data_IF_153628103176
#
_entry.id   IF_153628103176
#
_cell.length_a   1.000
_cell.length_b   1.000
_cell.length_c   1.000
_cell.angle_alpha   90.00
_cell.angle_beta   90.00
_cell.angle_gamma   90.00
#
_symmetry.space_group_name_H-M   'P 1'
#
loop_
_entity.id
_entity.type
_entity.pdbx_description
1 polymer ?
#
# COMPACT_ATOMS: atom_id res chain seq x y z
N UNK A 1 -42.27 7.15 50.43
CA UNK A 1 -41.27 5.93 50.39
C UNK A 1 -40.18 5.97 50.05
N UNK A 2 -39.14 6.04 51.02
CA UNK A 2 -37.82 5.79 50.36
C UNK A 2 -37.89 4.41 49.58
N UNK A 3 -36.87 4.58 48.05
CA UNK A 3 -37.05 3.43 47.47
C UNK A 3 -36.27 2.52 47.75
N UNK A 4 -36.71 1.51 48.77
CA UNK A 4 -35.28 0.44 48.84
C UNK A 4 -34.79 -0.38 47.96
N UNK A 5 -33.53 -0.15 47.50
CA UNK A 5 -32.81 -0.75 46.51
C UNK A 5 -32.91 -2.31 46.67
N UNK A 6 -33.15 -3.00 45.17
CA UNK A 6 -33.36 -4.47 45.00
C UNK A 6 -31.90 -4.90 45.78
N UNK A 7 -32.36 -5.93 46.69
CA UNK A 7 -31.28 -6.98 46.77
C UNK A 7 -30.75 -7.60 45.87
N UNK A 8 -29.26 -8.02 46.20
CA UNK A 8 -28.43 -8.44 44.43
C UNK A 8 -28.61 -10.09 44.96
N UNK A 9 -28.93 -11.02 44.60
CA UNK A 9 -28.13 -12.39 44.97
C UNK A 9 -27.08 -12.66 43.76
N UNK A 10 -25.91 -12.84 44.45
CA UNK A 10 -24.54 -13.03 43.34
C UNK A 10 -24.53 -14.55 43.01
N UNK A 11 -24.62 -15.23 42.06
CA UNK A 11 -24.12 -16.53 41.85
C UNK A 11 -22.71 -16.73 42.56
N UNK A 12 -22.03 -18.01 42.99
CA UNK A 12 -20.76 -18.33 43.25
C UNK A 12 -19.85 -18.27 42.05
N UNK A 13 -20.00 -18.32 40.87
CA UNK A 13 -19.66 -18.24 39.14
C UNK A 13 -19.27 -16.38 38.92
N UNK A 14 -20.47 -15.67 39.48
CA UNK A 14 -20.49 -14.28 39.01
C UNK A 14 -19.38 -14.05 40.09
N UNK A 15 -19.41 -14.39 41.78
CA UNK A 15 -18.70 -13.67 42.20
C UNK A 15 -17.25 -13.80 41.92
N UNK A 16 -17.06 -15.08 41.77
CA UNK A 16 -15.33 -15.14 40.78
C UNK A 16 -15.05 -14.12 39.66
N UNK A 17 -15.79 -14.28 38.79
CA UNK A 17 -15.74 -13.15 37.93
C UNK A 17 -15.55 -11.64 37.91
N UNK A 18 -16.51 -11.07 39.40
CA UNK A 18 -16.30 -10.26 39.95
C UNK A 18 -15.10 -9.71 41.10
N UNK A 19 -14.47 -10.99 41.69
CA UNK A 19 -13.37 -10.77 42.37
C UNK A 19 -12.77 -10.29 41.25
N UNK A 20 -12.16 -11.35 40.33
CA UNK A 20 -11.15 -11.20 39.04
C UNK A 20 -11.23 -9.93 38.53
N UNK A 21 -12.13 -9.26 38.07
CA UNK A 21 -12.69 -7.63 37.34
C UNK A 21 -12.15 -6.72 38.64
N UNK A 22 -12.34 -6.85 39.94
CA UNK A 22 -12.01 -6.22 40.89
C UNK A 22 -10.92 -6.08 41.00
N UNK A 23 -9.89 -6.92 40.98
CA UNK A 23 -8.39 -7.03 41.51
C UNK A 23 -7.65 -6.85 39.99
N UNK A 24 -7.99 -6.98 38.85
CA UNK A 24 -7.11 -7.36 37.54
C UNK A 24 -6.55 -5.97 37.22
N UNK A 25 -5.37 -5.97 36.54
CA UNK A 25 -4.31 -4.64 37.29
C UNK A 25 -4.72 -4.37 35.73
N UNK A 26 -5.01 -5.75 34.63
CA UNK A 26 -5.33 -4.71 32.99
C UNK A 26 -6.99 -4.69 32.77
N UNK A 27 -8.05 -5.23 33.85
CA UNK A 27 -9.01 -4.54 33.89
C UNK A 27 -9.34 -3.10 33.69
N UNK A 28 -9.89 -2.97 32.62
CA UNK A 28 -10.31 -1.72 32.23
C UNK A 28 -11.12 -1.13 33.71
N UNK A 29 -10.90 0.51 34.02
CA UNK A 29 -11.40 1.53 35.40
C UNK A 29 -12.30 1.04 35.84
N UNK A 30 -13.26 1.76 34.34
CA UNK A 30 -14.88 1.64 34.27
C UNK A 30 -15.44 -0.30 35.01
N UNK A 31 -14.97 -1.03 34.84
CA UNK A 31 -15.36 -2.40 35.14
C UNK A 31 -14.78 -2.79 36.04
N UNK A 32 -13.63 -2.51 36.96
CA UNK A 32 -13.33 -2.41 38.14
C UNK A 32 -14.32 -2.19 38.92
N UNK A 33 -14.81 -0.63 38.88
CA UNK A 33 -15.69 0.29 39.80
C UNK A 33 -17.13 -0.38 39.82
N UNK A 34 -17.32 -0.96 38.15
CA UNK A 34 -19.01 -1.75 38.27
C UNK A 34 -19.17 -2.76 39.48
N UNK A 35 -17.67 -3.83 39.31
CA UNK A 35 -16.91 -5.35 39.66
C UNK A 35 -17.45 -4.74 41.36
N UNK A 36 -16.85 -3.65 41.98
CA UNK A 36 -17.22 -3.43 43.38
C UNK A 36 -18.37 -3.10 43.78
N UNK A 37 -19.15 -2.47 42.87
CA UNK A 37 -20.32 -2.07 43.51
C UNK A 37 -21.32 -2.92 43.59
N UNK A 38 -21.38 -4.07 42.75
CA UNK A 38 -21.84 -5.23 42.96
C UNK A 38 -21.39 -6.31 44.00
N UNK A 39 -20.43 -5.96 43.94
CA UNK A 39 -20.02 -6.57 44.86
C UNK A 39 -20.57 -6.35 46.46
N UNK A 40 -19.86 -4.78 47.02
CA UNK A 40 -20.89 -4.52 47.64
C UNK A 40 -22.06 -4.54 48.16
N UNK A 41 -22.51 -4.21 46.75
CA UNK A 41 -23.91 -4.37 47.15
C UNK A 41 -24.49 -5.97 47.44
N UNK A 42 -24.05 -7.23 47.28
CA UNK A 42 -24.47 -8.56 47.32
C UNK A 42 -23.80 -8.55 48.98
N UNK A 43 -22.95 -7.76 49.26
CA UNK A 43 -22.52 -7.97 51.17
C UNK A 43 -23.57 -6.80 51.62
N UNK A 44 -24.45 -6.27 51.37
CA UNK A 44 -25.80 -5.99 52.09
C UNK A 44 -25.50 -4.11 52.31
N UNK A 45 -24.91 -3.65 51.72
CA UNK A 45 -24.40 -2.08 51.73
C UNK A 45 -25.36 -1.49 50.93
N UNK A 46 -25.92 -0.20 52.01
CA UNK A 46 -26.44 0.51 50.95
C UNK A 46 -26.28 1.60 50.07
N UNK A 47 -26.59 1.99 48.82
CA UNK A 47 -26.13 2.76 47.75
C UNK A 47 -25.30 3.66 48.43
N UNK A 48 -25.93 4.84 49.29
CA UNK A 48 -25.15 5.66 50.05
C UNK A 48 -23.76 5.12 50.49
N UNK A 49 -23.82 3.95 51.19
CA UNK A 49 -22.06 3.70 51.59
C UNK A 49 -20.99 3.83 50.07
N UNK A 50 -21.66 2.80 49.87
CA UNK A 50 -20.93 2.60 48.15
C UNK A 50 -20.97 3.64 47.72
N UNK A 51 -21.80 4.87 46.99
CA UNK A 51 -21.29 6.12 46.56
C UNK A 51 -20.62 6.63 47.15
N UNK A 52 -20.49 7.00 48.87
CA UNK A 52 -19.40 7.53 49.71
C UNK A 52 -17.82 6.76 49.16
N UNK A 53 -17.66 5.75 49.63
CA UNK A 53 -16.72 5.19 49.53
C UNK A 53 -15.68 4.76 48.12
N UNK A 54 -16.85 4.78 47.47
CA UNK A 54 -16.14 4.85 45.53
C UNK A 54 -16.44 5.92 45.24
N UNK A 55 -16.48 6.90 45.72
CA UNK A 55 -16.45 8.66 45.39
C UNK A 55 -17.25 8.49 43.77
N UNK A 56 -18.40 8.10 44.17
CA UNK A 56 -19.66 8.09 42.61
C UNK A 56 -20.69 8.53 43.45
N UNK A 57 -21.28 8.41 42.12
CA UNK A 57 -22.70 9.39 42.97
C UNK A 57 -23.88 7.64 42.89
N UNK A 58 -24.91 7.86 44.01
CA UNK A 58 -25.84 7.08 44.35
C UNK A 58 -26.76 6.82 43.13
N UNK A 59 -26.83 7.50 42.08
CA UNK A 59 -27.90 7.02 41.08
C UNK A 59 -27.11 5.96 39.56
N UNK A 60 -25.79 6.31 40.45
CA UNK A 60 -24.86 5.44 39.31
C UNK A 60 -24.47 4.06 39.82
N UNK A 61 -24.79 3.87 41.23
CA UNK A 61 -24.26 2.70 42.13
C UNK A 61 -26.14 1.80 41.82
N UNK A 62 -26.92 2.51 42.01
CA UNK A 62 -28.42 2.07 41.81
C UNK A 62 -28.77 1.26 40.28
N UNK A 63 -28.23 2.57 39.29
CA UNK A 63 -27.85 2.16 37.80
C UNK A 63 -27.02 0.47 37.42
N UNK A 64 -25.65 0.39 38.24
CA UNK A 64 -25.04 -1.06 37.92
C UNK A 64 -26.10 -2.43 38.92
N UNK A 65 -26.46 -1.80 40.20
CA UNK A 65 -26.95 -2.72 40.64
C UNK A 65 -28.29 -3.88 40.15
N UNK A 66 -29.32 -2.77 39.50
CA UNK A 66 -30.48 -3.49 38.50
C UNK A 66 -29.77 -3.70 37.60
N UNK A 67 -28.72 -3.15 36.68
CA UNK A 67 -28.52 -4.04 35.55
C UNK A 67 -28.07 -5.11 35.86
N UNK A 68 -26.90 -5.08 37.00
CA UNK A 68 -26.55 -6.92 37.17
C UNK A 68 -27.48 -7.49 37.67
N UNK A 69 -29.06 -7.17 38.41
CA UNK A 69 -29.84 -7.93 38.80
C UNK A 69 -30.89 -8.54 37.32
N UNK A 70 -30.52 -7.56 36.50
CA UNK A 70 -31.66 -7.56 35.11
C UNK A 70 -30.65 -8.94 34.71
N UNK A 71 -29.57 -8.59 34.36
CA UNK A 71 -28.74 -9.48 33.09
C UNK A 71 -27.08 -9.93 33.74
N UNK A 72 -26.76 -10.16 35.37
CA UNK A 72 -25.67 -10.56 35.75
C UNK A 72 -24.22 -9.76 35.17
N UNK A 73 -23.55 -10.40 34.90
CA UNK A 73 -21.99 -10.07 34.44
C UNK A 73 -22.09 -9.02 33.36
N UNK A 74 -22.92 -9.66 32.58
CA UNK A 74 -22.79 -9.28 31.10
C UNK A 74 -23.96 -7.95 31.12
N UNK A 75 -24.59 -7.88 32.29
CA UNK A 75 -25.23 -6.51 32.13
C UNK A 75 -24.57 -4.97 32.60
N UNK A 76 -23.37 -5.45 33.41
CA UNK A 76 -21.92 -4.36 33.90
C UNK A 76 -20.76 -4.41 32.85
N UNK A 77 -20.61 -5.34 32.25
CA UNK A 77 -19.49 -5.95 31.39
C UNK A 77 -19.83 -4.36 30.14
N UNK A 78 -20.64 -4.20 29.68
CA UNK A 78 -20.94 -3.10 28.26
C UNK A 78 -21.58 -2.13 29.01
N UNK A 79 -21.37 -0.91 27.96
CA UNK A 79 -22.66 0.10 28.35
C UNK A 79 -23.58 -0.14 27.51
N UNK A 80 -24.59 0.62 27.93
CA UNK A 80 -26.11 -0.04 26.57
C UNK A 80 -25.79 0.43 25.51
N UNK A 81 -26.21 -0.33 24.76
CA UNK A 81 -26.36 0.67 23.28
C UNK A 81 -27.23 1.44 23.21
N UNK A 82 -26.72 2.52 22.34
CA UNK A 82 -27.76 4.30 22.05
C UNK A 82 -27.38 4.81 22.90
N UNK A 83 -25.97 5.07 23.34
CA UNK A 83 -25.37 6.29 24.15
C UNK A 83 -24.87 7.09 22.76
N UNK A 84 -25.70 7.68 22.21
CA UNK A 84 -25.45 8.49 20.98
C UNK A 84 -26.35 9.07 19.87
N UNK A 85 -26.34 10.13 18.99
CA UNK A 85 -27.21 10.69 18.47
C UNK A 85 -27.90 9.44 17.40
N UNK A 86 -28.88 9.20 17.46
CA UNK A 86 -29.60 7.53 16.96
C UNK A 86 -29.15 7.68 15.07
N UNK A 87 -28.60 6.68 14.44
CA UNK A 87 -28.75 6.66 12.96
C UNK A 87 -29.95 6.78 12.41
N UNK A 88 -30.50 8.43 11.81
CA UNK A 88 -31.67 8.38 11.38
C UNK A 88 -31.63 7.57 10.25
N UNK A 89 -32.55 7.46 9.37
CA UNK A 89 -33.12 7.21 8.07
C UNK A 89 -32.77 8.00 7.19
N UNK A 90 -32.45 8.94 7.30
CA UNK A 90 -31.60 10.22 6.36
C UNK A 90 -30.15 10.00 6.66
N UNK A 91 -29.58 9.56 6.97
CA UNK A 91 -28.30 8.95 7.27
C UNK A 91 -27.75 7.67 6.38
N UNK A 92 -28.29 6.90 6.42
CA UNK A 92 -28.15 5.58 5.21
C UNK A 92 -28.68 6.38 4.15
N UNK A 93 -29.73 7.21 4.11
CA UNK A 93 -30.35 7.93 2.27
C UNK A 93 -28.67 9.13 1.98
N UNK A 94 -28.58 9.48 2.72
CA UNK A 94 -27.08 10.87 2.46
C UNK A 94 -25.98 9.95 2.53
N UNK A 95 -25.73 8.85 2.79
CA UNK A 95 -24.39 8.11 2.96
C UNK A 95 -24.83 7.11 1.30
N UNK A 96 -25.77 6.83 1.23
CA UNK A 96 -25.75 6.07 -0.85
C UNK A 96 -26.09 7.23 -1.64
N UNK A 97 -26.38 7.99 -1.29
CA UNK A 97 -26.20 9.31 -2.04
C UNK A 97 -24.97 10.16 -2.75
N UNK A 98 -23.92 10.32 -1.53
CA UNK A 98 -22.34 10.44 -1.24
C UNK A 98 -21.83 9.32 -2.10
N UNK A 99 -22.09 8.21 -2.32
CA UNK A 99 -21.58 7.12 -2.52
C UNK A 99 -22.05 7.11 -4.40
N UNK A 100 -23.14 7.23 -4.21
CA UNK A 100 -23.73 7.39 -5.71
C UNK A 100 -22.68 8.52 -6.45
N UNK A 101 -22.81 9.57 -5.78
CA UNK A 101 -22.30 10.91 -7.05
C UNK A 101 -20.71 10.25 -6.65
N UNK A 102 -20.20 9.92 -6.05
CA UNK A 102 -18.15 10.06 -5.97
C UNK A 102 -18.24 9.34 -7.08
N UNK A 103 -18.98 7.92 -7.52
CA UNK A 103 -18.78 6.89 -8.44
C UNK A 103 -19.45 6.96 -9.42
N UNK A 104 -20.29 7.92 -9.96
CA UNK A 104 -21.06 7.71 -11.11
C UNK A 104 -21.14 9.45 -11.59
N UNK A 105 -20.96 10.42 -10.87
CA UNK A 105 -20.86 11.58 -11.25
C UNK A 105 -19.76 12.78 -11.25
N UNK A 106 -19.46 13.71 -12.02
CA UNK A 106 -18.81 14.49 -11.67
C UNK A 106 -19.59 15.73 -11.08
N UNK A 107 -18.34 16.39 -10.36
CA UNK A 107 -18.67 17.98 -10.05
C UNK A 107 -18.98 19.21 -10.87
N UNK A 108 -19.02 19.66 -11.04
CA UNK A 108 -19.53 20.93 -12.15
C UNK A 108 -17.74 21.61 -11.88
N UNK A 109 -17.38 21.84 -13.22
CA UNK A 109 -16.30 22.48 -13.37
C UNK A 109 -15.06 21.95 -12.57
N UNK A 110 -14.81 20.73 -11.74
CA UNK A 110 -14.34 19.90 -11.59
C UNK A 110 -13.53 18.04 -12.02
N UNK A 111 -12.80 17.79 -12.10
CA UNK A 111 -12.69 16.24 -12.79
C UNK A 111 -13.20 15.39 -11.33
N UNK A 112 -12.76 15.58 -10.26
CA UNK A 112 -13.17 14.74 -9.13
C UNK A 112 -13.74 15.71 -8.20
N UNK A 113 -14.72 14.97 -6.98
CA UNK A 113 -15.04 15.29 -5.60
C UNK A 113 -13.82 15.66 -4.85
N UNK A 114 -14.36 17.14 -4.03
CA UNK A 114 -13.42 16.85 -3.15
C UNK A 114 -14.43 17.45 -1.96
N UNK A 115 -13.99 16.90 -0.53
CA UNK A 115 -14.56 16.88 0.49
C UNK A 115 -15.67 18.21 0.68
N UNK A 116 -15.29 19.48 0.16
CA UNK A 116 -16.08 20.81 0.20
C UNK A 116 -17.04 20.28 -0.90
N UNK A 117 -16.55 20.27 -1.89
CA UNK A 117 -17.66 20.58 -2.97
C UNK A 117 -18.58 18.95 -2.83
N UNK A 118 -18.58 18.04 -2.60
CA UNK A 118 -19.08 17.12 -1.71
C UNK A 118 -20.35 17.84 -0.53
N UNK A 119 -19.58 18.01 0.11
CA UNK A 119 -20.09 18.36 1.36
C UNK A 119 -21.47 19.71 1.06
N UNK A 120 -21.07 20.69 0.34
CA UNK A 120 -22.22 21.29 -0.04
C UNK A 120 -23.13 20.81 -0.97
N UNK A 121 -22.90 19.64 -1.78
CA UNK A 121 -23.82 19.01 -3.02
C UNK A 121 -24.92 18.15 -2.39
N UNK A 122 -24.90 18.00 -0.99
CA UNK A 122 -25.10 16.82 -0.24
C UNK A 122 -25.88 17.20 1.34
N UNK A 123 -25.48 18.88 1.52
CA UNK A 123 -25.93 19.33 2.88
C UNK A 123 -25.44 18.20 3.65
N UNK A 124 -24.03 18.24 3.85
CA UNK A 124 -23.74 17.76 5.16
C UNK A 124 -22.55 18.32 5.51
N UNK A 125 -21.52 18.10 6.31
CA UNK A 125 -19.87 18.65 7.10
C UNK A 125 -18.88 18.30 5.86
N UNK A 126 -18.06 18.58 5.90
CA UNK A 126 -16.95 17.55 5.04
C UNK A 126 -15.95 16.61 5.74
N UNK A 127 -16.21 17.13 7.26
CA UNK A 127 -15.57 15.75 7.98
C UNK A 127 -17.15 14.74 8.14
N UNK A 128 -18.18 14.59 7.69
CA UNK A 128 -19.08 13.47 7.54
C UNK A 128 -18.79 13.06 6.36
N UNK A 129 -18.11 13.85 5.15
CA UNK A 129 -18.23 13.09 3.56
C UNK A 129 -16.58 12.43 3.91
N UNK A 130 -15.97 12.69 4.64
CA UNK A 130 -14.47 12.25 4.90
C UNK A 130 -14.85 10.50 5.87
N UNK A 131 -15.69 10.52 6.53
CA UNK A 131 -16.08 9.72 7.26
C UNK A 131 -16.69 8.83 6.49
N UNK A 132 -17.45 9.00 5.36
CA UNK A 132 -18.32 8.15 4.77
C UNK A 132 -17.18 7.27 3.56
N UNK A 133 -16.40 8.16 2.75
CA UNK A 133 -15.83 8.03 1.91
C UNK A 133 -14.35 6.96 2.65
N UNK A 134 -13.88 6.92 3.98
CA UNK A 134 -13.20 6.20 4.75
C UNK A 134 -14.07 4.86 4.63
N UNK A 135 -14.97 4.61 5.15
CA UNK A 135 -15.88 3.43 5.13
C UNK A 135 -15.92 2.99 4.05
N UNK A 136 -16.64 3.81 2.87
CA UNK A 136 -16.33 2.88 1.53
C UNK A 136 -14.88 2.50 0.67
N UNK A 137 -14.15 3.02 1.38
CA UNK A 137 -12.51 2.94 0.68
C UNK A 137 -12.66 3.88 -0.23
N UNK A 138 -13.44 5.04 -0.89
CA UNK A 138 -13.15 5.89 -1.46
C UNK A 138 -12.08 6.89 -1.70
N UNK A 139 -11.31 7.22 -2.68
CA UNK A 139 -10.05 8.03 -2.61
C UNK A 139 -10.56 8.95 -3.89
N UNK A 140 -11.05 9.60 -3.99
CA UNK A 140 -11.41 10.43 -5.16
C UNK A 140 -10.43 11.58 -5.80
N UNK A 141 -9.61 11.73 -4.66
CA UNK A 141 -8.29 12.26 -4.88
C UNK A 141 -7.38 11.88 -5.95
N UNK A 142 -7.14 10.10 -5.91
CA UNK A 142 -5.87 9.80 -6.09
C UNK A 142 -6.60 8.70 -7.78
N UNK A 143 -5.85 8.91 -8.45
CA UNK A 143 -6.03 7.94 -9.83
C UNK A 143 -4.53 7.13 -9.72
N UNK A 144 -5.14 5.59 -10.27
CA UNK A 144 -4.26 4.83 -10.71
C UNK A 144 -4.55 4.92 -12.24
N UNK A 145 -3.20 4.78 -12.86
CA UNK A 145 -3.27 4.74 -13.93
C UNK A 145 -3.09 3.07 -14.29
N UNK A 146 -3.49 2.49 -15.86
CA UNK A 146 -3.72 1.28 -16.19
C UNK A 146 -4.11 1.79 -17.55
N UNK A 147 -3.35 0.97 -18.59
CA UNK A 147 -3.56 0.55 -19.71
C UNK A 147 -3.93 -1.09 -20.01
N UNK A 148 -5.17 -1.46 -20.55
CA UNK A 148 -5.09 -3.07 -21.22
C UNK A 148 -4.20 -2.90 -22.79
N UNK A 149 -3.39 -3.58 -22.42
CA UNK A 149 -2.44 -4.37 -23.39
C UNK A 149 -3.61 -4.58 -24.84
N UNK A 150 -3.53 -4.16 -25.88
CA UNK A 150 -3.61 -4.65 -27.41
C UNK A 150 -2.70 -5.74 -28.26
N UNK A 151 -1.74 -6.07 -27.27
CA UNK A 151 -1.08 -7.36 -27.73
C UNK A 151 -1.42 -8.59 -27.89
N UNK A 152 -1.60 -8.98 -29.66
CA UNK A 152 -2.48 -10.41 -29.82
C UNK A 152 -1.94 -11.62 -29.05
N UNK A 153 -0.53 -11.33 -28.69
CA UNK A 153 -0.33 -12.74 -28.17
C UNK A 153 0.03 -12.32 -26.73
N UNK A 154 -1.15 -11.49 -25.90
CA UNK A 154 -0.94 -11.14 -24.74
C UNK A 154 -0.75 -12.28 -23.35
N UNK A 155 -1.39 -13.35 -23.85
CA UNK A 155 -1.19 -14.61 -22.87
C UNK A 155 -0.37 -15.29 -22.82
N UNK A 156 -0.28 -15.79 -24.09
CA UNK A 156 1.26 -16.65 -24.44
C UNK A 156 2.25 -16.18 -24.00
N UNK A 157 2.71 -14.75 -23.86
CA UNK A 157 3.75 -14.11 -23.34
C UNK A 157 3.80 -13.45 -21.94
N UNK A 158 2.39 -13.42 -21.87
CA UNK A 158 2.46 -13.52 -19.79
C UNK A 158 2.53 -15.01 -19.35
N UNK A 159 2.48 -15.91 -19.84
CA UNK A 159 2.33 -17.32 -19.20
C UNK A 159 3.90 -17.61 -19.21
N UNK A 160 4.27 -17.77 -20.17
CA UNK A 160 5.65 -17.55 -20.53
C UNK A 160 6.37 -17.18 -19.68
N UNK A 161 6.38 -15.32 -19.06
CA UNK A 161 6.83 -14.45 -18.45
C UNK A 161 6.99 -14.84 -17.13
N UNK A 162 5.38 -15.17 -16.60
CA UNK A 162 5.14 -15.92 -15.05
C UNK A 162 5.47 -17.43 -14.87
N UNK A 163 5.74 -18.39 -15.90
CA UNK A 163 6.58 -18.77 -15.78
C UNK A 163 7.60 -19.00 -14.82
N UNK A 164 8.78 -18.80 -15.88
CA UNK A 164 10.06 -18.07 -15.81
C UNK A 164 10.20 -17.65 -13.87
N UNK A 165 9.44 -16.98 -13.59
CA UNK A 165 9.39 -16.15 -12.37
C UNK A 165 8.64 -17.33 -11.57
N UNK A 166 8.03 -17.97 -12.03
CA UNK A 166 7.31 -19.22 -10.88
C UNK A 166 8.51 -20.39 -10.30
N UNK A 167 8.81 -20.68 -11.54
CA UNK A 167 9.64 -21.87 -11.88
C UNK A 167 10.56 -21.72 -12.59
N UNK A 168 11.33 -20.86 -12.53
CA UNK A 168 12.60 -21.14 -13.26
C UNK A 168 13.42 -22.24 -13.89
N UNK A 169 14.24 -22.08 -15.32
CA UNK A 169 14.95 -23.60 -15.10
C UNK A 169 15.95 -23.84 -14.24
N UNK A 170 16.66 -25.18 -14.16
CA UNK A 170 17.18 -25.53 -12.58
C UNK A 170 19.09 -25.47 -13.65
N UNK A 171 19.25 -24.75 -14.80
CA UNK A 171 20.72 -24.61 -15.52
C UNK A 171 20.42 -23.10 -15.76
N UNK A 172 19.90 -22.30 -15.30
CA UNK A 172 19.52 -21.11 -16.05
C UNK A 172 19.62 -19.94 -15.15
N UNK A 173 19.80 -18.71 -14.89
CA UNK A 173 19.85 -17.37 -14.47
C UNK A 173 18.54 -16.55 -15.32
N UNK A 174 17.62 -16.49 -14.92
CA UNK A 174 16.65 -15.79 -15.32
C UNK A 174 16.72 -13.83 -14.51
N UNK A 175 17.00 -12.79 -15.55
CA UNK A 175 17.27 -11.76 -15.53
C UNK A 175 16.08 -10.85 -15.99
N UNK A 176 15.42 -10.12 -15.23
CA UNK A 176 14.42 -8.68 -15.71
C UNK A 176 15.22 -7.78 -16.29
N UNK A 177 15.27 -7.26 -17.40
CA UNK A 177 16.55 -6.27 -17.97
C UNK A 177 15.11 -5.16 -18.38
N UNK A 178 16.26 -3.86 -18.88
CA UNK A 178 15.49 -2.66 -18.94
C UNK A 178 16.53 -1.63 -19.22
N UNK A 179 16.68 -0.51 -19.31
CA UNK A 179 16.89 0.51 -19.26
C UNK A 179 15.84 1.93 -18.88
N UNK A 180 16.79 2.38 -17.73
CA UNK A 180 16.11 3.73 -17.24
C UNK A 180 16.60 4.75 -18.18
N UNK A 181 16.56 5.83 -18.92
CA UNK A 181 16.57 6.39 -19.71
C UNK A 181 16.69 7.73 -19.06
N UNK A 182 17.60 8.48 -19.54
CA UNK A 182 17.54 10.26 -19.15
C UNK A 182 17.24 10.41 -18.16
N UNK A 183 17.89 9.88 -16.83
CA UNK A 183 18.16 10.13 -15.96
C UNK A 183 18.90 11.68 -15.55
N UNK A 184 18.02 12.67 -15.64
CA UNK A 184 18.48 13.92 -15.44
C UNK A 184 19.44 14.70 -13.98
N UNK A 185 20.67 14.90 -14.48
CA UNK A 185 21.56 15.82 -13.46
C UNK A 185 20.75 17.45 -13.46
N UNK A 186 20.76 17.04 -11.48
CA UNK A 186 19.45 18.11 -11.30
C UNK A 186 20.28 18.61 -10.27
N UNK A 187 21.15 20.17 -10.08
CA UNK A 187 21.74 21.02 -9.54
C UNK A 187 20.46 21.93 -8.89
N UNK A 188 20.27 21.74 -7.29
CA UNK A 188 19.08 22.69 -6.90
C UNK A 188 19.73 23.87 -6.76
N UNK A 189 19.65 25.39 -7.17
CA UNK A 189 19.81 26.32 -7.08
C UNK A 189 19.90 26.72 -5.67
N UNK A 190 19.42 26.10 -4.51
CA UNK A 190 19.05 26.85 -3.57
C UNK A 190 19.41 25.20 -2.05
N UNK A 191 19.71 25.39 -1.21
CA UNK A 191 19.86 24.07 -0.22
C UNK A 191 18.06 23.49 0.11
N UNK A 192 17.82 22.54 0.66
CA UNK A 192 16.82 22.45 1.37
C UNK A 192 16.39 22.51 2.20
N UNK A 193 15.81 22.74 2.64
CA UNK A 193 15.44 23.29 4.68
C UNK A 193 14.84 21.81 5.34
N UNK A 194 15.66 21.47 6.59
CA UNK A 194 15.83 20.38 6.73
C UNK A 194 14.07 19.79 7.36
N UNK A 195 13.84 18.93 7.92
CA UNK A 195 12.49 17.78 8.66
C UNK A 195 12.65 18.65 9.71
N UNK A 196 11.60 19.39 10.27
CA UNK A 196 10.90 20.13 11.64
C UNK A 196 9.77 18.82 12.25
N UNK A 197 9.27 18.84 13.65
CA UNK A 197 8.30 18.07 13.94
C UNK A 197 7.22 18.93 13.21
N UNK A 198 5.90 18.36 12.55
CA UNK A 198 4.47 18.90 12.05
C UNK A 198 5.33 19.56 10.38
N UNK A 199 6.14 19.38 10.11
CA UNK A 199 6.59 19.85 8.63
C UNK A 199 7.60 19.02 8.14
N UNK A 200 7.46 18.69 6.98
CA UNK A 200 8.23 18.39 6.12
C UNK A 200 9.25 18.73 5.48
N UNK A 201 10.43 18.25 5.11
CA UNK A 201 11.59 18.80 4.64
C UNK A 201 10.85 19.30 3.36
N UNK A 202 11.42 20.72 3.27
CA UNK A 202 11.67 21.14 1.57
C UNK A 202 12.53 21.41 0.34
N UNK A 203 12.13 21.47 -0.29
CA UNK A 203 13.45 21.50 -1.70
C UNK A 203 12.75 22.91 -2.64
N UNK A 204 13.85 23.53 -3.41
CA UNK A 204 13.38 24.49 -3.92
C UNK A 204 13.41 23.43 -5.73
N UNK A 205 11.70 24.28 -6.32
CA UNK A 205 11.91 23.96 -7.35
C UNK A 205 12.63 24.06 -8.61
N UNK A 206 13.47 25.55 -8.20
CA UNK A 206 14.46 25.67 -9.07
C UNK A 206 15.82 25.01 -9.56
N UNK A 207 15.88 24.40 -10.25
CA UNK A 207 17.48 23.60 -10.84
C UNK A 207 17.62 23.95 -12.32
N UNK A 208 19.21 23.51 -12.42
CA UNK A 208 19.66 23.45 -13.15
C UNK A 208 20.29 22.29 -13.59
N UNK A 209 20.39 21.97 -15.27
CA UNK A 209 20.69 20.57 -15.71
C UNK A 209 21.90 20.60 -16.37
N UNK A 210 22.73 19.47 -15.83
CA UNK A 210 24.12 19.38 -16.30
C UNK A 210 24.01 18.00 -17.17
N UNK A 211 23.14 17.65 -17.62
CA UNK A 211 23.54 15.98 -18.75
C UNK A 211 22.43 15.46 -18.44
N UNK A 212 22.46 14.57 -19.04
CA UNK A 212 21.70 13.17 -18.55
C UNK A 212 22.47 12.00 -19.29
N UNK A 213 21.86 11.00 -17.84
CA UNK A 213 22.85 9.24 -18.56
C UNK A 213 21.40 8.45 -18.43
N UNK A 214 22.11 7.38 -18.95
CA UNK A 214 21.16 6.33 -19.19
C UNK A 214 21.78 4.93 -18.62
N UNK A 215 21.06 3.92 -17.28
CA UNK A 215 21.42 3.17 -16.36
C UNK A 215 20.40 2.20 -17.15
N UNK A 216 21.53 1.45 -17.37
CA UNK A 216 21.40 -0.27 -18.13
C UNK A 216 21.20 -1.07 -16.86
N UNK A 217 20.10 -2.20 -16.72
CA UNK A 217 20.28 -2.96 -15.58
C UNK A 217 19.36 -4.30 -15.99
N UNK A 218 20.46 -5.64 -15.28
CA UNK A 218 19.58 -7.13 -15.35
C UNK A 218 19.38 -7.47 -14.03
N UNK A 219 18.21 -7.38 -13.56
CA UNK A 219 17.87 -8.06 -11.66
C UNK A 219 17.59 -9.18 -12.38
N UNK A 220 18.79 -10.15 -11.96
CA UNK A 220 18.59 -11.86 -11.45
C UNK A 220 17.56 -11.31 -10.43
N UNK A 221 16.63 -12.65 -11.24
CA UNK A 221 15.59 -12.78 -9.99
C UNK A 221 15.19 -14.01 -9.01
N UNK A 222 16.43 -14.65 -8.65
CA UNK A 222 16.70 -15.64 -7.82
C UNK A 222 17.48 -14.79 -6.68
N UNK A 223 18.47 -14.40 -7.03
CA UNK A 223 19.53 -13.36 -6.02
C UNK A 223 18.65 -12.35 -5.59
N UNK A 224 18.33 -11.51 -6.63
CA UNK A 224 18.03 -10.07 -6.57
C UNK A 224 19.16 -9.29 -6.72
N UNK A 225 20.55 -9.87 -7.02
CA UNK A 225 21.45 -8.89 -7.65
C UNK A 225 21.40 -8.11 -8.78
N UNK A 226 21.84 -7.24 -9.27
CA UNK A 226 21.90 -6.23 -10.39
C UNK A 226 23.06 -6.02 -11.08
N UNK A 227 23.53 -6.70 -12.54
CA UNK A 227 24.54 -6.75 -13.18
C UNK A 227 23.78 -5.04 -13.61
N UNK A 228 24.68 -3.84 -13.69
CA UNK A 228 24.77 -2.44 -14.35
C UNK A 228 25.79 -1.86 -14.86
N UNK A 229 25.49 -0.69 -15.52
CA UNK A 229 25.91 0.34 -16.28
C UNK A 229 25.49 1.44 -16.50
N UNK A 230 26.24 2.41 -16.70
CA UNK A 230 25.51 3.89 -17.14
C UNK A 230 26.61 4.02 -18.22
N UNK A 231 25.31 4.52 -19.35
CA UNK A 231 26.06 5.05 -20.39
C UNK A 231 24.93 6.10 -21.12
N UNK A 232 26.06 7.04 -21.75
CA UNK A 232 25.34 8.17 -22.74
C UNK A 232 23.92 8.01 -23.54
N UNK A 233 23.70 7.07 -24.04
CA UNK A 233 23.19 6.58 -24.88
C UNK A 233 22.20 5.19 -24.18
N UNK A 234 20.74 4.78 -25.04
CA UNK A 234 20.20 3.64 -25.36
C UNK A 234 19.83 2.88 -26.62
N UNK A 235 21.07 3.35 -27.51
CA UNK A 235 20.95 2.59 -28.98
C UNK A 235 21.28 1.17 -28.50
N UNK A 236 20.55 0.22 -29.78
CA UNK A 236 21.71 -0.93 -29.93
C UNK A 236 22.87 -1.14 -30.03
N UNK A 237 23.47 0.05 -29.98
CA UNK A 237 24.94 -0.15 -29.69
C UNK A 237 25.39 -0.58 -27.86
N UNK A 238 24.80 1.23 -27.79
CA UNK A 238 25.22 0.21 -26.32
C UNK A 238 24.30 -0.73 -25.55
N UNK A 239 22.98 -1.20 -26.22
CA UNK A 239 22.09 -2.56 -25.60
C UNK A 239 23.20 -3.54 -25.42
N UNK A 240 24.02 -4.15 -26.99
CA UNK A 240 24.88 -4.87 -26.98
C UNK A 240 26.30 -4.92 -25.90
N UNK A 241 26.97 -3.27 -25.87
CA UNK A 241 27.43 -3.58 -24.68
C UNK A 241 27.11 -4.18 -23.57
N UNK A 242 26.00 -3.84 -22.99
CA UNK A 242 25.31 -4.36 -22.01
C UNK A 242 24.80 -5.61 -21.92
N UNK A 243 24.73 -6.23 -23.15
CA UNK A 243 24.73 -7.82 -23.45
C UNK A 243 25.89 -8.59 -22.96
N UNK A 244 27.04 -7.64 -23.33
CA UNK A 244 28.56 -8.68 -23.50
C UNK A 244 28.56 -8.53 -21.94
N UNK A 245 28.53 -7.40 -21.19
CA UNK A 245 28.93 -7.40 -19.44
C UNK A 245 28.15 -8.67 -18.97
N UNK A 246 26.46 -8.46 -19.23
CA UNK A 246 25.72 -9.61 -19.14
C UNK A 246 26.60 -10.91 -19.13
N UNK A 247 27.17 -11.75 -20.01
CA UNK A 247 27.83 -12.38 -20.89
C UNK A 247 29.34 -12.82 -19.98
N UNK A 248 29.89 -11.60 -19.95
CA UNK A 248 31.04 -11.58 -18.76
C UNK A 248 30.71 -12.25 -17.11
N UNK A 249 29.65 -11.44 -16.26
CA UNK A 249 28.97 -11.91 -15.60
C UNK A 249 28.75 -12.81 -15.02
N UNK A 250 28.44 -13.84 -15.79
CA UNK A 250 27.22 -15.37 -15.80
C UNK A 250 28.37 -16.11 -15.89
N UNK A 251 28.46 -17.51 -15.39
CA UNK A 251 29.15 -18.81 -15.63
C UNK A 251 28.60 -19.08 -16.67
N UNK A 252 29.45 -19.45 -18.04
CA UNK A 252 29.44 -20.19 -19.21
C UNK A 252 28.65 -21.51 -19.09
N UNK A 253 28.47 -22.28 -18.06
CA UNK A 253 27.83 -23.30 -18.18
C UNK A 253 26.54 -23.31 -17.93
N UNK A 254 25.64 -22.16 -17.45
CA UNK A 254 24.35 -21.79 -17.35
C UNK A 254 23.69 -20.36 -18.48
N UNK A 255 22.47 -21.47 -18.72
CA UNK A 255 21.76 -20.76 -19.44
C UNK A 255 21.13 -18.98 -19.06
N UNK A 256 21.01 -18.03 -19.84
CA UNK A 256 20.60 -17.16 -19.75
C UNK A 256 19.25 -16.70 -19.87
N UNK A 257 18.15 -16.17 -19.57
CA UNK A 257 16.75 -15.70 -19.84
C UNK A 257 16.97 -14.59 -19.90
N UNK A 258 16.20 -13.62 -20.81
CA UNK A 258 16.64 -11.84 -20.55
C UNK A 258 14.66 -11.69 -20.65
N UNK A 259 14.19 -11.57 -19.97
CA UNK A 259 12.72 -10.52 -20.09
C UNK A 259 13.10 -8.88 -20.02
N UNK A 260 12.80 -8.51 -21.32
CA UNK A 260 12.84 -7.11 -21.99
C UNK A 260 11.53 -6.86 -22.16
N UNK A 261 11.24 -5.15 -22.18
CA UNK A 261 10.30 -4.66 -22.82
C UNK A 261 10.28 -4.96 -24.22
N UNK A 262 9.78 -4.13 -25.34
CA UNK A 262 9.65 -4.75 -26.51
C UNK A 262 9.76 -3.42 -27.25
N UNK A 263 11.36 -2.89 -27.34
CA UNK A 263 11.39 -1.63 -27.53
C UNK A 263 12.02 -1.81 -28.82
N UNK A 264 11.67 -1.35 -29.51
CA UNK A 264 12.64 -1.54 -31.32
C UNK A 264 14.12 -1.42 -31.02
N UNK A 265 14.86 -1.19 -30.25
CA UNK A 265 16.11 -1.16 -30.16
C UNK A 265 16.91 -2.65 -30.01
N UNK A 266 16.12 -2.97 -29.01
CA UNK A 266 16.23 -5.01 -28.64
C UNK A 266 16.14 -6.19 -29.73
N UNK A 267 15.44 -5.22 -31.16
CA UNK A 267 14.73 -6.11 -32.20
C UNK A 267 15.67 -5.92 -33.85
N UNK A 268 16.66 -5.25 -32.93
CA UNK A 268 17.71 -4.20 -34.22
C UNK A 268 17.99 -5.82 -34.74
N UNK A 269 18.62 -5.58 -36.17
CA UNK A 269 19.47 -6.50 -36.71
C UNK A 269 20.65 -6.88 -36.18
N UNK A 270 21.59 -6.53 -35.65
CA UNK A 270 22.61 -6.03 -34.98
C UNK A 270 22.72 -6.65 -33.83
N UNK A 271 21.09 -6.69 -32.72
CA UNK A 271 20.84 -7.77 -31.50
C UNK A 271 20.92 -8.61 -32.13
N UNK A 272 19.90 -9.37 -33.15
CA UNK A 272 19.07 -10.33 -33.65
C UNK A 272 20.83 -10.98 -34.18
N UNK A 273 21.73 -10.60 -34.62
CA UNK A 273 22.67 -11.68 -35.11
C UNK A 273 23.57 -11.92 -33.88
N UNK A 274 23.59 -10.92 -32.96
CA UNK A 274 24.18 -11.53 -31.27
C UNK A 274 23.65 -12.51 -30.85
N UNK A 275 22.40 -12.30 -31.06
CA UNK A 275 21.82 -14.05 -30.39
C UNK A 275 21.75 -15.10 -31.03
N UNK A 276 22.13 -14.71 -32.09
CA UNK A 276 22.45 -15.82 -32.94
C UNK A 276 23.36 -16.33 -32.35
N UNK A 277 24.45 -15.63 -32.14
CA UNK A 277 26.27 -16.74 -31.84
C UNK A 277 26.13 -16.52 -30.67
N UNK A 278 25.44 -16.25 -29.73
CA UNK A 278 24.96 -16.40 -27.96
C UNK A 278 23.92 -17.46 -27.96
N UNK A 279 23.90 -18.61 -28.40
CA UNK A 279 22.72 -19.79 -28.43
C UNK A 279 22.25 -20.02 -26.98
N UNK A 280 22.60 -19.60 -25.53
CA UNK A 280 22.49 -19.57 -24.14
C UNK A 280 22.25 -18.60 -23.97
N UNK A 281 21.79 -17.39 -24.43
CA UNK A 281 20.65 -16.17 -24.41
C UNK A 281 19.39 -16.35 -25.24
N UNK A 282 18.31 -16.45 -24.29
CA UNK A 282 16.88 -16.56 -24.50
C UNK A 282 16.27 -15.36 -23.92
N UNK A 283 15.68 -14.76 -24.93
CA UNK A 283 14.80 -13.75 -25.01
C UNK A 283 13.26 -13.66 -24.96
N UNK A 284 12.48 -13.13 -24.41
CA UNK A 284 11.38 -13.08 -23.41
C UNK A 284 10.85 -11.57 -23.52
N UNK A 285 9.99 -10.80 -24.82
CA UNK A 285 9.59 -9.70 -24.70
C UNK A 285 8.37 -9.74 -23.90
N UNK A 286 8.52 -8.51 -22.95
CA UNK A 286 6.82 -8.32 -22.27
C UNK A 286 6.02 -8.11 -23.16
N UNK A 287 4.42 -8.36 -23.12
CA UNK A 287 3.50 -7.86 -23.78
C UNK A 287 3.35 -6.47 -24.63
N UNK A 288 3.34 -5.55 -25.16
CA UNK A 288 3.08 -4.31 -25.53
C UNK A 288 2.05 -3.91 -24.42
N UNK A 289 2.93 -2.39 -23.71
CA UNK A 289 2.13 -1.63 -22.72
C UNK A 289 2.19 -2.58 -21.10
N UNK A 290 3.18 -3.13 -21.15
CA UNK A 290 2.52 -4.25 -20.01
C UNK A 290 3.80 -4.36 -19.02
N UNK A 291 5.03 -3.16 -19.19
CA UNK A 291 6.34 -2.77 -18.24
C UNK A 291 6.33 -3.44 -17.08
N UNK A 292 4.74 -3.62 -16.47
CA UNK A 292 4.65 -4.11 -15.08
C UNK A 292 5.00 -4.94 -14.75
N UNK A 293 5.39 -6.20 -15.74
CA UNK A 293 5.82 -7.65 -15.61
C UNK A 293 7.32 -7.97 -15.55
N UNK A 294 7.88 -6.37 -16.24
CA UNK A 294 9.33 -6.98 -15.79
C UNK A 294 10.15 -5.87 -14.26
N UNK A 295 10.15 -7.18 -13.61
CA UNK A 295 10.47 -6.80 -12.10
C UNK A 295 11.78 -5.13 -12.26
N UNK A 296 12.46 -5.19 -12.90
CA UNK A 296 13.46 -4.17 -12.86
C UNK A 296 13.10 -2.82 -12.67
N UNK A 297 11.38 -3.08 -13.27
CA UNK A 297 11.05 -1.40 -13.34
C UNK A 297 10.62 -0.82 -11.44
N UNK A 298 10.33 -2.44 -10.90
CA UNK A 298 10.39 -1.64 -9.18
C UNK A 298 11.66 -1.76 -8.58
N UNK A 299 12.81 -1.70 -9.23
CA UNK A 299 14.06 -1.86 -8.61
C UNK A 299 14.36 -0.48 -9.05
N UNK A 300 14.32 0.35 -10.26
CA UNK A 300 14.28 1.54 -10.71
C UNK A 300 13.55 2.62 -9.91
N UNK A 301 12.43 2.26 -9.47
CA UNK A 301 11.71 2.66 -8.74
C UNK A 301 12.29 3.11 -7.45
N UNK A 302 12.57 1.74 -7.22
CA UNK A 302 13.57 1.96 -5.72
C UNK A 302 15.22 3.19 -5.47
N UNK A 303 15.54 2.77 -6.61
CA UNK A 303 16.85 3.50 -6.97
C UNK A 303 16.31 5.32 -7.03
N UNK A 304 14.99 5.64 -7.98
CA UNK A 304 14.53 7.18 -7.84
C UNK A 304 14.27 7.15 -6.85
N UNK A 305 13.64 6.95 -5.40
CA UNK A 305 12.69 7.23 -4.62
C UNK A 305 13.80 7.06 -3.48
N UNK A 306 14.83 6.35 -3.56
CA UNK A 306 15.71 6.69 -2.24
C UNK A 306 17.33 7.32 -2.43
N UNK A 307 17.55 7.19 -3.54
CA UNK A 307 18.89 7.83 -4.36
C UNK A 307 19.00 9.42 -4.95
N UNK A 308 18.01 9.26 -5.89
CA UNK A 308 17.67 10.12 -7.24
C UNK A 308 17.03 11.32 -6.98
N UNK A 309 15.67 10.93 -6.70
CA UNK A 309 14.42 12.32 -6.69
C UNK A 309 14.78 13.61 -5.43
N UNK A 310 15.79 12.92 -4.07
CA UNK A 310 16.25 14.20 -3.44
C UNK A 310 17.84 14.25 -3.34
N UNK A 311 18.26 14.00 -4.54
CA UNK A 311 19.71 13.67 -4.63
C UNK A 311 19.73 15.13 -5.49
N UNK A 312 21.10 16.08 -5.17
CA UNK A 312 21.55 17.15 -6.06
C UNK A 312 22.75 16.85 -6.49
N UNK A 313 23.58 16.89 -7.80
CA UNK A 313 24.05 16.28 -8.64
C UNK A 313 24.52 17.79 -9.66
N UNK A 314 25.78 18.15 -9.89
CA UNK A 314 26.41 18.88 -10.76
C UNK A 314 27.34 18.49 -11.86
N UNK A 315 26.86 17.18 -11.76
CA UNK A 315 27.79 16.64 -12.90
C UNK A 315 27.24 15.36 -13.38
N UNK A 316 27.16 14.78 -14.54
CA UNK A 316 27.06 13.46 -15.12
C UNK A 316 27.86 12.19 -14.18
N UNK A 317 28.86 12.66 -13.79
CA UNK A 317 29.85 11.72 -12.86
C UNK A 317 29.27 11.75 -11.85
N UNK A 318 29.09 12.46 -10.77
CA UNK A 318 28.67 12.72 -9.67
C UNK A 318 27.04 12.12 -9.57
N UNK A 319 26.24 11.30 -10.69
CA UNK A 319 24.88 10.92 -10.52
C UNK A 319 25.64 9.23 -10.93
N UNK A 320 26.30 8.89 -11.59
CA UNK A 320 27.03 7.71 -11.91
C UNK A 320 27.77 7.02 -10.48
N UNK A 321 28.50 7.62 -9.63
CA UNK A 321 29.31 7.57 -8.82
C UNK A 321 28.38 7.16 -7.73
N UNK A 322 26.99 7.87 -7.66
CA UNK A 322 25.75 7.80 -6.39
C UNK A 322 25.24 6.60 -7.03
N UNK A 323 24.90 6.20 -8.33
CA UNK A 323 24.21 5.07 -8.65
C UNK A 323 25.06 4.02 -8.35
N UNK A 324 26.04 3.87 -8.48
CA UNK A 324 27.07 3.05 -8.36
C UNK A 324 27.25 2.37 -7.02
N UNK A 325 27.60 3.35 -6.28
CA UNK A 325 27.33 3.10 -5.09
C UNK A 325 26.18 2.62 -4.03
N UNK A 326 25.05 2.91 -4.76
CA UNK A 326 23.62 2.46 -4.42
C UNK A 326 23.45 0.84 -4.63
N UNK A 327 24.42 1.05 -6.02
CA UNK A 327 24.02 -0.77 -6.41
C UNK A 327 24.90 -1.36 -5.93
N UNK A 328 26.28 -0.92 -5.62
CA UNK A 328 27.25 -1.72 -4.37
C UNK A 328 26.74 -2.34 -3.39
N UNK A 329 26.03 -1.09 -2.71
CA UNK A 329 25.14 -1.57 -1.34
C UNK A 329 24.00 -2.81 -1.20
N UNK A 330 23.44 -2.27 -2.86
CA UNK A 330 22.27 -3.10 -3.30
C UNK A 330 22.82 -4.96 -3.31
N UNK A 331 23.76 -4.64 -4.11
CA UNK A 331 24.84 -6.00 -4.24
C UNK A 331 25.03 -6.50 -3.30
N UNK A 332 25.72 -6.02 -1.78
CA UNK A 332 26.50 -6.48 -0.56
C UNK A 332 24.73 -7.73 -0.14
N UNK A 333 23.91 -6.65 0.07
CA UNK A 333 22.66 -7.81 0.71
C UNK A 333 21.32 -7.62 0.02
N UNK A 334 21.40 -8.13 -1.17
CA UNK A 334 20.37 -8.59 -2.10
C UNK A 334 19.08 -9.17 -2.09
N UNK A 335 17.60 -8.31 -2.50
CA UNK A 335 16.67 -9.28 -1.91
C UNK A 335 15.82 -9.52 -2.99
N UNK A 336 15.43 -10.60 -3.28
CA UNK A 336 14.72 -10.90 -4.73
C UNK A 336 13.05 -10.60 -4.55
N UNK A 337 12.43 -9.63 -5.63
CA UNK A 337 11.23 -9.40 -5.79
C UNK A 337 10.86 -10.22 -5.87
N UNK A 338 9.60 -10.97 -4.81
CA UNK A 338 9.41 -12.36 -5.17
C UNK A 338 8.26 -12.24 -6.36
N UNK A 339 7.58 -13.07 -6.97
CA UNK A 339 6.57 -12.84 -8.38
C UNK A 339 5.08 -13.63 -7.24
N UNK A 340 4.13 -13.50 -6.65
CA UNK A 340 3.36 -14.01 -6.05
C UNK A 340 1.83 -14.52 -6.91
N UNK A 341 1.79 -13.38 -8.12
CA UNK A 341 0.22 -13.40 -9.20
C UNK A 341 0.79 -15.15 -10.77
N UNK A 342 -0.46 -15.68 -10.25
CA UNK A 342 -0.41 -16.02 -11.26
C UNK A 342 -1.10 -16.24 -12.61
N UNK A 343 -0.66 -16.71 -13.56
CA UNK A 343 -0.80 -15.80 -14.96
C UNK A 343 -2.64 -15.54 -14.98
N UNK A 344 -3.62 -16.89 -14.69
CA UNK A 344 -4.67 -17.17 -14.41
C UNK A 344 -5.32 -16.04 -13.70
N UNK A 345 -4.78 -15.48 -12.53
CA UNK A 345 -5.84 -14.39 -11.59
C UNK A 345 -4.98 -12.91 -12.34
N UNK A 346 -4.26 -13.03 -13.22
CA UNK A 346 -3.91 -11.71 -14.04
C UNK A 346 -4.89 -11.63 -15.06
N UNK A 347 -5.05 -12.66 -15.78
CA UNK A 347 -5.95 -12.90 -17.16
C UNK A 347 -7.34 -12.46 -16.24
N UNK A 348 -8.18 -12.78 -15.58
CA UNK A 348 -9.56 -12.81 -14.96
C UNK A 348 -9.38 -11.28 -14.51
N UNK A 349 -8.38 -10.21 -14.43
CA UNK A 349 -8.09 -8.90 -14.25
C UNK A 349 -8.46 -8.45 -15.25
N UNK A 350 -7.76 -8.90 -16.47
CA UNK A 350 -7.66 -8.19 -17.49
C UNK A 350 -8.87 -8.07 -18.07
N UNK A 351 -9.72 -9.37 -18.76
CA UNK A 351 -10.70 -9.92 -18.76
C UNK A 351 -12.32 -8.77 -18.46
N UNK A 352 -11.88 -8.38 -16.75
CA UNK A 352 -12.98 -7.64 -16.32
C UNK A 352 -12.62 -6.11 -16.82
N UNK A 353 -11.39 -5.50 -16.77
CA UNK A 353 -11.11 -4.67 -17.18
C UNK A 353 -11.38 -4.10 -18.69
N UNK A 354 -11.19 -5.26 -19.48
CA UNK A 354 -11.54 -5.24 -20.53
C UNK A 354 -13.12 -5.14 -21.27
N UNK A 355 -13.95 -5.49 -20.19
CA UNK A 355 -15.77 -5.47 -20.21
C UNK A 355 -16.06 -4.17 -19.78
N UNK A 356 -15.27 -3.92 -18.42
CA UNK A 356 -15.78 -2.51 -17.97
C UNK A 356 -15.54 -1.73 -18.93
N UNK A 357 -14.57 -1.10 -20.11
CA UNK A 357 -14.11 -0.19 -20.60
C UNK A 357 -14.70 -0.34 -22.23
N UNK A 358 -15.23 -1.65 -22.40
CA UNK A 358 -16.08 -1.69 -23.39
C UNK A 358 -17.72 -1.26 -23.07
N UNK A 359 -18.03 -1.17 -21.66
CA UNK A 359 -19.08 -1.00 -21.43
C UNK A 359 -19.25 0.25 -20.93
N UNK A 360 -17.90 1.30 -20.70
CA UNK A 360 -17.83 2.50 -20.24
C UNK A 360 -18.49 3.85 -21.17
N UNK A 361 -19.77 4.40 -21.26
CA UNK A 361 -19.98 5.56 -22.16
C UNK A 361 -18.91 6.18 -22.74
N UNK A 362 -18.75 6.52 -23.94
CA UNK A 362 -17.72 7.45 -24.47
C UNK A 362 -17.52 8.88 -23.44
N UNK A 363 -16.58 8.73 -23.63
CA UNK A 363 -16.36 10.63 -22.44
C UNK A 363 -15.83 11.66 -23.21
#
# INVERSE_FOLDING_TARGET
MPRVAPTIAVSNDDRIVLLRWSRGRRTPARLVRRAQIVLRAADGWMNKAIAAELGTREKTVGLWRRRFAERGTAGIEQDAPGRGRPATVQRSAVETEVVRKTTRERPPHATHWSTRTMAGAVGISPASVRRIWKRHGLKPHLVCTFKVSNDPHFVQKLEEIVGLYLSPPDQALVFSVDEKSQIQVLDRTQPGLPLKKGQAGTMTHDYKRHGTTTLFAALCTLTGQVISTCMPRHRHQEWIRFLNLIEKEVPNDLDVHLICDNYATHKHETVTRWFTRHPRFHVHFTPTSASWLNMVERFFRDLTDKRLRRGVFHSVLEVTDAIDEYLFHHNENPKPFIWTKKASDILAKVVRAREVLNNAPSV
#
